data_IF_072893744216
#
_entry.id   IF_072893744216
#
_cell.length_a   1.000
_cell.length_b   1.000
_cell.length_c   1.000
_cell.angle_alpha   90.00
_cell.angle_beta   90.00
_cell.angle_gamma   90.00
#
_symmetry.space_group_name_H-M   'P 1'
#
loop_
_entity.id
_entity.type
_entity.pdbx_description
1 polymer ?
#
# COMPACT_ATOMS: atom_id res chain seq x y z
N UNK A 1 19.38 -5.24 -57.18
CA UNK A 1 19.63 -3.57 -56.53
C UNK A 1 19.27 -3.27 -55.74
N UNK A 2 20.59 -3.10 -55.30
CA UNK A 2 21.40 -1.82 -54.81
C UNK A 2 20.98 -0.74 -53.74
N UNK A 3 21.64 -0.77 -52.49
CA UNK A 3 21.33 0.33 -51.50
C UNK A 3 21.85 1.25 -52.20
N UNK A 4 21.23 2.67 -51.91
CA UNK A 4 22.47 3.82 -51.76
C UNK A 4 21.43 4.67 -50.16
N UNK A 5 22.44 5.09 -49.26
CA UNK A 5 22.03 6.49 -48.59
C UNK A 5 23.19 7.37 -49.25
N UNK A 6 22.64 9.11 -48.63
CA UNK A 6 22.82 9.91 -49.35
C UNK A 6 23.19 10.64 -47.77
N UNK A 7 24.50 11.40 -47.94
CA UNK A 7 24.87 12.51 -46.76
C UNK A 7 24.91 13.39 -47.29
N UNK A 8 25.26 14.36 -46.64
CA UNK A 8 26.40 15.53 -47.00
C UNK A 8 25.81 17.34 -46.41
N UNK A 9 25.78 17.89 -45.29
CA UNK A 9 26.50 19.23 -45.21
C UNK A 9 25.02 20.08 -44.80
N UNK A 10 25.11 21.34 -44.51
CA UNK A 10 26.09 21.69 -43.17
C UNK A 10 25.72 23.50 -43.27
N UNK A 11 24.95 24.12 -42.34
CA UNK A 11 25.52 25.58 -41.75
C UNK A 11 24.83 25.79 -39.94
N UNK A 12 25.34 25.88 -39.10
CA UNK A 12 24.97 26.07 -37.74
C UNK A 12 24.96 27.71 -37.74
N UNK A 13 23.41 28.10 -37.15
CA UNK A 13 23.20 29.47 -36.81
C UNK A 13 23.34 29.89 -35.81
N UNK A 14 24.19 29.92 -34.59
CA UNK A 14 24.05 30.31 -33.48
C UNK A 14 23.31 31.57 -33.39
N UNK A 15 22.12 31.15 -32.72
CA UNK A 15 21.13 32.95 -32.36
C UNK A 15 21.33 32.85 -30.22
N UNK A 16 22.45 33.62 -29.71
CA UNK A 16 22.44 33.98 -28.39
C UNK A 16 21.23 34.26 -28.05
N UNK A 17 19.98 34.05 -27.27
CA UNK A 17 19.11 34.26 -26.11
C UNK A 17 19.49 34.41 -25.03
N UNK A 18 20.13 35.76 -24.56
CA UNK A 18 20.31 35.87 -23.14
C UNK A 18 19.13 35.71 -21.99
N UNK A 19 18.80 34.51 -21.22
CA UNK A 19 17.25 34.64 -20.59
C UNK A 19 17.77 34.32 -19.13
N UNK A 20 17.90 34.75 -17.97
CA UNK A 20 18.29 34.68 -16.59
C UNK A 20 17.72 33.57 -16.23
N UNK A 21 18.77 32.63 -16.00
CA UNK A 21 18.26 31.85 -15.30
C UNK A 21 18.42 32.03 -13.51
N UNK A 22 17.24 31.92 -13.09
CA UNK A 22 17.23 31.92 -11.14
C UNK A 22 17.81 30.66 -11.07
N UNK A 23 19.02 30.64 -10.37
CA UNK A 23 19.95 29.49 -9.47
C UNK A 23 19.01 28.63 -8.54
N UNK A 24 18.05 27.91 -9.32
CA UNK A 24 17.64 26.64 -8.73
C UNK A 24 18.99 25.82 -7.82
N UNK A 25 19.08 25.92 -6.73
CA UNK A 25 20.02 25.11 -6.15
C UNK A 25 20.09 23.53 -6.53
N UNK A 26 20.97 23.02 -7.05
CA UNK A 26 20.91 21.80 -7.20
C UNK A 26 20.84 20.79 -5.87
N UNK A 27 19.79 19.98 -6.15
CA UNK A 27 18.90 19.29 -5.04
C UNK A 27 20.56 18.40 -4.58
N UNK A 28 21.22 18.31 -3.52
CA UNK A 28 22.12 17.92 -3.40
C UNK A 28 21.61 15.96 -3.19
N UNK A 29 22.22 15.47 -4.13
CA UNK A 29 22.39 14.01 -4.35
C UNK A 29 23.16 13.54 -3.38
N UNK A 30 22.15 13.17 -1.76
CA UNK A 30 23.13 12.82 -0.91
C UNK A 30 23.83 11.42 -1.45
N UNK A 31 25.09 11.08 -1.16
CA UNK A 31 25.42 9.51 -1.90
C UNK A 31 24.93 8.28 -1.09
N UNK A 32 24.66 7.42 -1.48
CA UNK A 32 23.71 6.13 -1.79
C UNK A 32 24.97 5.54 -0.86
N UNK A 33 24.25 5.60 0.92
CA UNK A 33 24.88 4.29 1.88
C UNK A 33 24.91 3.18 1.05
N UNK A 34 25.58 2.62 1.07
CA UNK A 34 25.39 0.90 0.66
C UNK A 34 24.89 0.02 1.95
N UNK A 35 23.56 -0.19 2.14
CA UNK A 35 23.03 -0.49 3.55
C UNK A 35 23.38 -2.34 2.93
N UNK A 36 23.53 -2.49 2.02
CA UNK A 36 24.06 -4.30 1.60
C UNK A 36 23.33 -4.94 2.29
N UNK A 37 21.87 -4.91 1.47
CA UNK A 37 21.21 -6.06 1.79
C UNK A 37 21.02 -7.11 0.67
N UNK A 38 20.39 -8.08 1.64
CA UNK A 38 20.47 -9.39 0.69
C UNK A 38 19.89 -8.84 -0.60
N UNK A 39 20.51 -8.84 -1.68
CA UNK A 39 19.61 -9.19 -2.64
C UNK A 39 19.80 -9.99 -3.47
N UNK A 40 20.20 -11.27 -3.30
CA UNK A 40 20.24 -12.80 -3.85
C UNK A 40 18.41 -13.04 -4.30
N UNK A 41 18.82 -13.87 -5.29
CA UNK A 41 16.96 -14.94 -5.50
C UNK A 41 16.92 -15.24 -4.09
N UNK A 42 15.36 -15.61 -3.63
CA UNK A 42 15.37 -16.12 -2.17
C UNK A 42 15.76 -15.37 -1.08
N UNK A 43 15.89 -14.02 -0.87
CA UNK A 43 16.06 -13.57 0.23
C UNK A 43 15.44 -13.02 1.37
N UNK A 44 13.94 -12.78 0.99
CA UNK A 44 13.16 -13.23 1.72
C UNK A 44 12.65 -14.05 2.64
N UNK A 45 13.11 -15.33 1.82
CA UNK A 45 13.06 -16.45 2.72
C UNK A 45 14.17 -16.90 3.33
N UNK A 46 15.47 -16.47 3.13
CA UNK A 46 16.52 -16.00 4.10
C UNK A 46 16.12 -15.23 5.56
N UNK A 47 15.63 -14.13 4.81
CA UNK A 47 15.23 -13.22 6.23
C UNK A 47 14.37 -14.05 6.94
N UNK A 48 13.59 -14.57 6.59
CA UNK A 48 12.28 -15.01 7.49
C UNK A 48 12.72 -16.55 8.08
N UNK A 49 14.08 -16.89 7.60
CA UNK A 49 14.61 -17.87 8.68
C UNK A 49 15.37 -17.72 9.99
N UNK A 50 15.42 -15.95 9.97
CA UNK A 50 15.98 -15.68 11.08
C UNK A 50 14.60 -15.77 12.52
N UNK A 51 15.52 -15.82 13.85
CA UNK A 51 14.43 -15.72 14.54
C UNK A 51 13.66 -14.68 14.82
N UNK A 52 12.30 -14.80 14.99
CA UNK A 52 10.92 -14.08 15.13
C UNK A 52 10.55 -13.97 16.49
N UNK A 53 9.63 -13.19 17.17
CA UNK A 53 8.94 -12.77 18.21
C UNK A 53 7.44 -12.85 17.86
N UNK A 54 6.67 -13.25 18.94
CA UNK A 54 5.17 -13.21 19.42
C UNK A 54 4.56 -12.44 19.94
N UNK A 55 5.96 -11.55 20.51
CA UNK A 55 4.72 -10.23 21.47
C UNK A 55 4.83 -9.07 20.56
N UNK A 56 5.38 -9.36 19.59
CA UNK A 56 5.43 -7.66 18.87
C UNK A 56 4.26 -7.15 18.86
N UNK A 57 3.16 -7.37 19.26
CA UNK A 57 1.65 -6.46 19.67
C UNK A 57 1.28 -6.24 21.33
N UNK A 58 1.94 -6.50 22.00
CA UNK A 58 1.71 -7.13 23.54
C UNK A 58 2.26 -5.35 23.94
N UNK A 59 0.10 -5.42 24.54
CA UNK A 59 0.23 -3.69 25.00
C UNK A 59 -0.46 -3.16 24.05
N UNK A 60 -1.18 -3.31 22.70
CA UNK A 60 -1.34 -2.95 21.05
C UNK A 60 -2.60 -3.96 20.79
N UNK A 61 -3.59 -3.75 21.66
CA UNK A 61 -5.00 -4.29 21.10
C UNK A 61 -4.93 -4.58 20.03
N UNK A 62 -5.69 -5.27 18.66
CA UNK A 62 -6.30 -5.43 17.47
C UNK A 62 -7.56 -4.20 17.27
N UNK A 63 -6.92 -3.03 16.83
CA UNK A 63 -8.43 -2.27 16.92
C UNK A 63 -8.30 -1.56 14.87
N UNK A 64 -9.84 -1.70 14.53
CA UNK A 64 -10.05 -1.61 13.16
C UNK A 64 -10.24 -0.33 12.88
N UNK A 65 -9.51 0.45 11.78
CA UNK A 65 -9.96 1.67 11.45
C UNK A 65 -11.38 2.22 11.37
N UNK A 66 -11.39 3.33 11.45
CA UNK A 66 -13.16 3.77 11.56
C UNK A 66 -13.77 3.71 12.94
N UNK A 67 -12.78 3.46 14.04
CA UNK A 67 -13.50 2.53 15.34
C UNK A 67 -14.08 3.63 15.99
N UNK A 68 -14.80 4.23 16.40
CA UNK A 68 -15.35 5.69 17.04
C UNK A 68 -15.34 5.45 18.71
N UNK A 69 -15.23 3.59 19.10
CA UNK A 69 -15.62 3.72 20.46
C UNK A 69 -13.80 4.35 20.95
N UNK A 70 -13.14 4.16 20.09
CA UNK A 70 -11.56 4.30 20.60
C UNK A 70 -11.72 5.77 21.43
N UNK A 71 -12.68 6.84 21.13
CA UNK A 71 -13.07 8.08 21.74
C UNK A 71 -13.22 8.33 23.30
N UNK A 72 -13.27 7.10 23.82
CA UNK A 72 -13.04 7.31 25.61
C UNK A 72 -11.58 7.53 25.97
N UNK A 73 -11.47 8.41 26.55
CA UNK A 73 -10.53 9.34 26.94
C UNK A 73 -9.42 8.39 27.64
N UNK A 74 -8.77 7.72 26.90
CA UNK A 74 -7.08 7.09 27.67
C UNK A 74 -5.94 7.86 27.19
N UNK A 75 -4.95 7.94 28.31
CA UNK A 75 -3.91 8.82 28.00
C UNK A 75 -3.10 7.56 27.28
N UNK A 76 -2.46 8.17 26.21
CA UNK A 76 -2.09 7.22 24.58
C UNK A 76 -0.50 7.95 24.48
N UNK A 77 0.52 7.02 23.92
CA UNK A 77 1.38 7.84 23.50
C UNK A 77 1.05 7.46 22.00
N UNK A 78 1.17 8.00 20.88
CA UNK A 78 0.58 7.92 19.71
C UNK A 78 2.09 8.72 18.63
N UNK A 79 1.96 8.31 17.41
CA UNK A 79 2.91 8.90 16.44
C UNK A 79 2.54 8.75 15.08
N UNK A 80 3.29 9.41 14.26
CA UNK A 80 3.07 9.60 12.59
C UNK A 80 5.01 9.34 12.34
N UNK A 81 5.35 9.37 10.97
CA UNK A 81 6.55 9.41 10.39
C UNK A 81 6.07 10.65 9.23
N UNK A 82 7.31 11.70 9.16
CA UNK A 82 6.81 12.56 7.84
C UNK A 82 7.49 12.26 6.48
N UNK A 83 7.25 10.82 6.25
CA UNK A 83 7.34 10.23 5.47
C UNK A 83 6.34 8.23 5.59
N UNK A 84 5.96 7.90 4.30
CA UNK A 84 4.95 6.14 4.46
C UNK A 84 6.31 5.66 3.97
N UNK A 85 7.26 6.20 3.20
CA UNK A 85 8.20 4.86 2.78
C UNK A 85 9.59 5.61 2.84
N UNK A 86 10.59 4.64 3.06
CA UNK A 86 12.26 5.22 3.15
C UNK A 86 13.00 4.20 2.27
N UNK A 87 14.10 4.44 1.81
CA UNK A 87 15.02 3.40 1.30
C UNK A 87 16.46 3.59 1.79
N UNK A 88 17.12 2.77 1.46
CA UNK A 88 18.29 2.42 2.42
C UNK A 88 19.34 4.24 2.52
N UNK A 89 19.90 4.32 3.61
CA UNK A 89 20.51 5.63 4.00
C UNK A 89 19.97 7.03 4.26
N UNK A 90 18.62 6.84 3.93
CA UNK A 90 17.42 7.82 4.31
C UNK A 90 16.88 7.86 5.77
N UNK A 91 16.82 8.94 5.99
CA UNK A 91 16.17 9.90 7.32
C UNK A 91 14.75 9.88 7.02
N UNK A 92 13.80 9.08 8.35
CA UNK A 92 12.97 9.74 8.19
C UNK A 92 12.34 9.69 9.77
N UNK A 93 11.81 10.69 10.09
CA UNK A 93 11.15 11.34 11.47
C UNK A 93 9.91 10.83 12.01
N UNK A 94 10.29 10.13 13.20
CA UNK A 94 9.05 9.59 14.29
C UNK A 94 8.58 10.47 14.81
N UNK A 95 7.19 11.80 14.49
CA UNK A 95 6.71 12.48 15.85
C UNK A 95 5.73 11.71 16.66
N UNK A 96 6.08 11.85 17.76
CA UNK A 96 5.76 11.06 19.31
C UNK A 96 4.93 12.40 20.17
N UNK A 97 3.37 12.10 19.90
CA UNK A 97 2.45 12.58 20.81
C UNK A 97 2.20 11.72 21.86
N UNK A 98 2.00 12.32 23.18
CA UNK A 98 1.26 12.20 24.52
C UNK A 98 2.37 13.02 25.29
N UNK A 99 1.59 13.03 26.32
CA UNK A 99 1.81 13.57 27.82
C UNK A 99 3.34 12.90 28.57
N UNK A 100 3.57 12.09 27.88
CA UNK A 100 4.86 11.18 28.96
C UNK A 100 6.30 12.02 28.57
N UNK A 101 7.20 11.76 29.14
CA UNK A 101 8.36 12.19 29.15
C UNK A 101 9.45 11.28 28.64
N UNK A 102 9.40 10.00 28.61
CA UNK A 102 9.89 9.04 28.36
C UNK A 102 9.00 8.24 27.57
N UNK A 103 9.86 7.96 26.42
CA UNK A 103 8.72 6.61 25.46
C UNK A 103 9.72 5.97 24.90
N UNK A 104 9.50 4.32 25.03
CA UNK A 104 10.03 3.15 24.54
C UNK A 104 9.49 3.47 23.01
N UNK A 105 10.66 2.66 22.20
CA UNK A 105 10.51 2.53 20.66
C UNK A 105 11.18 1.25 20.42
N UNK A 106 9.75 0.61 19.86
CA UNK A 106 10.50 -1.03 19.53
C UNK A 106 10.24 -1.27 18.15
N UNK A 107 11.45 -1.42 17.16
CA UNK A 107 11.16 -1.35 15.58
C UNK A 107 10.99 -2.92 15.31
N UNK A 108 9.66 -3.27 14.98
CA UNK A 108 9.63 -4.47 14.21
C UNK A 108 9.35 -4.65 12.84
N UNK A 109 10.17 -5.63 11.78
CA UNK A 109 10.28 -5.82 10.55
C UNK A 109 8.64 -7.02 10.63
N UNK A 110 7.99 -6.80 9.87
CA UNK A 110 6.77 -7.77 10.08
C UNK A 110 6.98 -8.75 8.90
N UNK A 111 6.86 -9.92 9.24
CA UNK A 111 6.91 -11.12 8.32
C UNK A 111 6.06 -12.50 8.82
N UNK A 112 6.90 -13.46 7.86
CA UNK A 112 6.24 -15.01 8.45
C UNK A 112 7.21 -15.14 9.13
N UNK A 113 8.37 -14.78 9.74
CA UNK A 113 9.50 -15.30 10.91
C UNK A 113 8.82 -16.97 11.70
N UNK A 114 8.76 -18.03 10.60
CA UNK A 114 8.12 -19.46 11.12
C UNK A 114 7.28 -19.24 12.25
N UNK A 115 6.28 -18.46 11.57
CA UNK A 115 4.65 -17.79 12.40
C UNK A 115 4.57 -16.68 13.31
N UNK A 116 5.90 -16.50 13.79
CA UNK A 116 6.17 -15.21 14.66
C UNK A 116 5.22 -14.01 14.31
N UNK A 117 5.40 -13.71 13.37
CA UNK A 117 4.99 -12.60 12.54
C UNK A 117 5.76 -11.58 12.59
N UNK A 118 6.62 -11.37 13.30
CA UNK A 118 7.59 -10.22 13.11
C UNK A 118 9.10 -9.93 13.70
N UNK A 119 10.41 -9.94 13.30
CA UNK A 119 11.41 -9.96 13.69
C UNK A 119 11.62 -8.46 14.80
N UNK A 120 12.07 -8.45 16.07
CA UNK A 120 12.41 -7.67 16.55
C UNK A 120 13.61 -6.76 16.04
N UNK A 121 14.10 -5.80 15.80
CA UNK A 121 15.50 -5.20 15.04
C UNK A 121 15.99 -3.99 16.04
N UNK A 122 15.36 -3.72 16.84
CA UNK A 122 16.31 -2.93 17.90
C UNK A 122 15.15 -2.32 18.96
N UNK A 123 15.73 -2.13 19.86
CA UNK A 123 14.75 -1.47 21.06
C UNK A 123 15.83 -0.31 21.35
N UNK A 124 14.84 1.00 21.54
CA UNK A 124 15.41 2.13 22.13
C UNK A 124 14.66 2.57 22.69
N UNK A 125 14.44 4.19 23.76
CA UNK A 125 13.68 4.91 24.21
C UNK A 125 14.36 6.46 24.13
N UNK A 126 13.58 7.15 24.20
CA UNK A 126 13.73 8.74 23.44
C UNK A 126 12.48 9.72 25.11
N UNK A 127 13.52 10.46 25.24
CA UNK A 127 12.75 11.84 25.66
C UNK A 127 12.02 13.30 25.09
N UNK A 128 12.59 12.79 23.73
CA UNK A 128 12.08 14.11 22.46
C UNK A 128 10.88 13.30 21.85
N UNK A 129 10.19 14.45 21.56
CA UNK A 129 8.71 14.26 20.83
C UNK A 129 9.27 13.99 19.32
N UNK A 130 10.70 14.02 19.06
CA UNK A 130 11.21 13.33 17.66
C UNK A 130 12.07 12.54 17.62
N UNK A 131 11.85 11.79 17.47
CA UNK A 131 13.05 10.40 17.21
C UNK A 131 13.43 9.92 15.43
N UNK A 132 14.57 10.35 15.20
CA UNK A 132 15.07 10.19 13.85
C UNK A 132 15.47 8.58 13.94
N UNK A 133 15.06 8.16 12.47
CA UNK A 133 15.16 6.56 12.11
C UNK A 133 16.07 6.94 11.13
N UNK A 134 16.87 5.85 10.93
CA UNK A 134 17.72 5.68 9.71
C UNK A 134 17.57 4.44 9.54
N UNK A 135 17.48 4.82 7.80
CA UNK A 135 17.13 3.00 7.00
C UNK A 135 18.76 2.55 6.99
N UNK A 136 19.40 1.53 7.50
CA UNK A 136 20.61 0.50 7.74
C UNK A 136 20.80 -0.73 7.56
N UNK A 137 22.03 -0.97 7.44
CA UNK A 137 21.92 -2.93 6.50
C UNK A 137 20.89 -3.37 7.50
N UNK A 138 20.81 -3.00 9.25
CA UNK A 138 19.90 -4.16 9.71
C UNK A 138 18.39 -4.18 9.81
N UNK A 139 17.92 -2.93 8.54
CA UNK A 139 16.53 -3.18 8.11
C UNK A 139 16.13 -3.17 6.99
N UNK A 140 16.43 -4.55 6.75
CA UNK A 140 16.25 -4.69 5.32
C UNK A 140 14.56 -4.63 4.55
N UNK A 141 14.28 -4.30 3.21
CA UNK A 141 13.20 -4.29 2.84
C UNK A 141 11.61 -5.12 3.47
N UNK A 142 11.07 -3.97 3.74
CA UNK A 142 9.54 -4.92 4.41
C UNK A 142 9.12 -3.88 4.92
N UNK A 143 7.70 -4.71 5.52
CA UNK A 143 7.19 -3.31 6.35
C UNK A 143 6.96 -3.53 7.52
N UNK A 144 7.36 -2.09 8.10
CA UNK A 144 7.60 -2.22 9.18
C UNK A 144 6.67 -1.56 10.96
N UNK A 145 6.54 -2.28 11.74
CA UNK A 145 5.55 -1.72 13.06
C UNK A 145 6.44 -1.02 13.81
N UNK A 146 6.33 0.17 14.07
CA UNK A 146 7.40 0.56 15.28
C UNK A 146 6.33 0.79 16.57
N UNK A 147 6.56 0.04 17.48
CA UNK A 147 5.73 0.22 18.67
C UNK A 147 6.11 1.01 19.72
N UNK A 148 5.05 2.38 20.10
CA UNK A 148 5.50 2.84 20.93
C UNK A 148 5.08 3.01 22.05
N UNK A 149 5.36 2.22 23.49
CA UNK A 149 4.97 2.35 24.48
C UNK A 149 5.46 3.40 25.74
N UNK A 150 4.43 3.56 26.85
CA UNK A 150 5.29 4.81 27.77
C UNK A 150 4.36 4.06 29.09
N UNK A 151 5.33 4.59 30.55
CA UNK A 151 4.76 4.11 31.45
C UNK A 151 3.30 4.71 31.77
N UNK A 152 2.19 3.78 31.95
CA UNK A 152 0.96 4.02 32.57
C UNK A 152 -0.16 5.16 30.78
N UNK A 153 0.37 4.23 29.93
CA UNK A 153 -0.11 5.18 28.45
C UNK A 153 -0.03 3.49 27.98
N UNK A 154 -1.02 3.56 26.95
CA UNK A 154 -1.49 2.87 25.92
C UNK A 154 -0.19 3.24 24.96
N UNK A 155 0.10 1.62 24.59
CA UNK A 155 0.98 1.80 23.38
C UNK A 155 0.22 1.69 22.05
N UNK A 156 0.77 2.29 20.91
CA UNK A 156 0.67 1.94 19.64
C UNK A 156 1.84 2.01 18.63
N UNK A 157 1.18 1.15 17.57
CA UNK A 157 1.67 1.24 16.25
C UNK A 157 2.26 2.97 15.45
N UNK A 158 3.17 2.51 14.53
CA UNK A 158 3.46 3.08 13.92
C UNK A 158 3.99 3.03 12.84
N UNK A 159 3.15 2.93 11.57
CA UNK A 159 3.44 2.11 10.56
C UNK A 159 4.84 2.53 9.44
N UNK A 160 5.56 2.35 8.95
CA UNK A 160 6.43 2.72 7.44
C UNK A 160 6.88 1.23 6.79
N UNK A 161 6.82 1.76 5.46
CA UNK A 161 7.28 0.57 4.62
C UNK A 161 9.03 1.53 4.23
N UNK A 162 9.91 0.12 4.31
CA UNK A 162 11.36 0.20 3.81
C UNK A 162 11.06 -0.58 2.20
N UNK A 163 11.94 0.45 1.32
CA UNK A 163 11.76 -0.15 0.15
C UNK A 163 13.28 -0.46 -0.45
N UNK A 164 13.48 -1.40 -1.34
CA UNK A 164 14.64 -1.01 -2.58
C UNK A 164 14.54 -0.89 -3.71
N UNK A 165 15.42 0.26 -4.14
CA UNK A 165 14.92 0.55 -5.89
C UNK A 165 15.46 -0.66 -6.76
N UNK A 166 16.38 -1.22 -6.19
CA UNK A 166 17.38 -2.76 -6.73
C UNK A 166 16.91 -3.46 -6.97
N UNK A 167 15.57 -3.93 -6.01
CA UNK A 167 15.41 -5.22 -5.94
C UNK A 167 14.62 -6.39 -7.03
N UNK A 168 15.54 -7.26 -7.52
CA UNK A 168 14.55 -7.67 -8.35
C UNK A 168 13.43 -8.60 -7.45
N UNK A 169 12.06 -9.25 -7.56
CA UNK A 169 11.02 -9.39 -7.42
C UNK A 169 10.56 -10.59 -7.96
N UNK A 170 9.75 -11.24 -7.43
CA UNK A 170 8.36 -12.02 -7.73
C UNK A 170 7.03 -11.08 -7.74
N UNK A 171 6.97 -10.51 -6.67
CA UNK A 171 5.97 -8.87 -6.38
C UNK A 171 6.70 -7.91 -6.05
N UNK A 172 5.81 -6.88 -6.27
CA UNK A 172 5.98 -5.85 -5.65
C UNK A 172 4.34 -5.20 -5.05
N UNK A 173 4.13 -5.18 -3.68
CA UNK A 173 3.17 -5.40 -2.50
C UNK A 173 2.67 -4.50 -2.14
N UNK A 174 1.89 -3.64 -2.79
CA UNK A 174 1.68 -2.39 -2.59
C UNK A 174 0.80 -1.89 -1.19
N UNK A 175 0.98 -1.01 -0.09
CA UNK A 175 0.34 -0.51 0.84
C UNK A 175 -0.54 0.58 0.14
N UNK A 176 -1.78 0.35 1.02
CA UNK A 176 -3.47 1.11 0.39
C UNK A 176 -2.64 2.63 1.39
N UNK A 177 -1.98 3.42 1.33
CA UNK A 177 -1.70 4.33 2.32
C UNK A 177 -2.41 5.62 2.45
N UNK A 178 -3.67 5.87 1.16
CA UNK A 178 -4.36 6.79 0.86
C UNK A 178 -5.75 6.16 1.65
N UNK A 179 -6.24 4.42 1.17
CA UNK A 179 -7.35 4.03 2.02
C UNK A 179 -7.00 3.93 3.59
N UNK A 180 -5.86 3.85 4.07
CA UNK A 180 -5.99 3.97 5.23
C UNK A 180 -6.12 5.22 5.94
N UNK A 181 -5.30 6.29 5.26
CA UNK A 181 -5.67 7.90 5.95
C UNK A 181 -6.98 8.36 5.64
N UNK A 182 -7.69 7.98 4.45
CA UNK A 182 -9.15 8.29 4.04
C UNK A 182 -9.82 7.89 5.28
N UNK A 183 -10.09 6.28 5.79
CA UNK A 183 -10.39 5.76 6.70
C UNK A 183 -9.89 6.39 8.25
N UNK A 184 -8.77 7.65 8.17
CA UNK A 184 -8.01 7.38 9.78
C UNK A 184 -8.94 8.67 10.31
N UNK A 185 -10.12 8.30 10.88
CA UNK A 185 -10.67 8.69 12.11
C UNK A 185 -9.86 9.56 13.38
N UNK A 186 -8.22 9.48 13.60
CA UNK A 186 -7.97 10.24 14.29
C UNK A 186 -8.28 11.88 14.57
N UNK A 187 -8.22 12.26 15.57
CA UNK A 187 -8.73 13.80 16.16
C UNK A 187 -10.62 13.97 15.97
N UNK A 188 -11.36 12.86 15.11
CA UNK A 188 -12.71 12.76 15.30
C UNK A 188 -13.09 13.05 13.51
N UNK A 189 -12.29 13.43 12.73
CA UNK A 189 -12.59 13.61 11.38
C UNK A 189 -11.61 12.76 10.15
N UNK A 190 -12.05 12.13 9.42
CA UNK A 190 -11.56 11.55 8.17
C UNK A 190 -12.34 11.93 6.96
N UNK A 191 -12.07 11.24 5.88
CA UNK A 191 -12.65 11.60 4.62
C UNK A 191 -14.00 10.36 4.13
N UNK A 192 -13.87 9.65 5.52
CA UNK A 192 -15.48 8.30 4.89
C UNK A 192 -16.41 9.69 6.17
N UNK A 193 -16.15 9.78 7.17
CA UNK A 193 -17.02 10.04 8.07
C UNK A 193 -16.59 11.34 9.63
N UNK A 194 -17.36 12.19 9.56
CA UNK A 194 -17.08 13.32 10.91
C UNK A 194 -17.00 12.46 12.13
N UNK A 195 -17.25 13.95 13.36
CA UNK A 195 -17.36 13.62 14.63
C UNK A 195 -18.92 12.72 15.00
N UNK A 196 -19.89 13.16 14.01
CA UNK A 196 -20.85 12.70 14.34
C UNK A 196 -21.31 10.98 13.89
N UNK A 197 -20.36 10.62 13.49
CA UNK A 197 -20.48 9.28 12.21
C UNK A 197 -20.75 9.38 10.88
N UNK A 198 -21.47 10.60 10.75
CA UNK A 198 -22.42 10.55 9.34
C UNK A 198 -21.19 10.87 8.47
N UNK A 199 -21.47 10.41 7.29
CA UNK A 199 -20.77 10.67 5.87
C UNK A 199 -21.06 12.36 5.25
N UNK A 200 -21.68 12.74 5.51
CA UNK A 200 -22.54 14.35 5.15
C UNK A 200 -21.32 15.34 5.93
N UNK A 201 -20.68 14.73 7.36
CA UNK A 201 -19.78 15.53 7.68
C UNK A 201 -18.58 15.26 8.10
N UNK A 202 -18.05 14.66 7.14
CA UNK A 202 -16.68 14.24 6.97
C UNK A 202 -15.87 15.39 6.67
N UNK A 203 -14.25 15.07 6.95
CA UNK A 203 -13.75 15.91 6.34
C UNK A 203 -13.32 16.41 4.78
N UNK A 204 -13.19 17.04 4.36
CA UNK A 204 -13.08 17.25 2.89
C UNK A 204 -11.69 17.15 2.30
N UNK A 205 -10.80 17.60 3.22
CA UNK A 205 -9.37 17.41 3.02
C UNK A 205 -8.64 16.90 4.75
N UNK A 206 -7.82 15.92 4.50
CA UNK A 206 -7.14 14.83 5.56
C UNK A 206 -5.46 15.47 5.50
N UNK A 207 -4.54 15.31 6.91
CA UNK A 207 -3.26 15.57 6.40
C UNK A 207 -3.19 14.17 7.17
N UNK A 208 -1.66 13.84 6.42
CA UNK A 208 -1.08 12.34 6.95
C UNK A 208 -0.02 12.33 8.05
N UNK A 209 -0.02 14.25 8.65
CA UNK A 209 1.12 14.49 9.88
C UNK A 209 0.14 14.74 10.93
N UNK A 210 -0.18 12.75 10.98
CA UNK A 210 -1.00 12.80 12.49
C UNK A 210 -0.82 10.96 12.26
N UNK A 211 -1.11 10.79 14.04
CA UNK A 211 -1.45 9.18 14.21
C UNK A 211 -2.23 8.56 13.46
N UNK A 212 -2.01 7.06 13.32
CA UNK A 212 -3.74 6.18 12.79
C UNK A 212 -4.50 6.08 14.07
N UNK A 213 -5.84 6.16 13.54
CA UNK A 213 -6.85 5.80 14.67
C UNK A 213 -6.53 4.54 15.02
N UNK A 214 -7.92 3.55 15.24
CA UNK A 214 -7.30 2.09 15.89
C UNK A 214 -6.33 1.62 16.95
N UNK A 215 -5.36 1.08 16.36
CA UNK A 215 -4.37 0.44 17.06
C UNK A 215 -3.16 1.62 16.72
N UNK A 216 -2.82 1.91 15.63
CA UNK A 216 -1.94 3.06 15.13
C UNK A 216 -1.20 2.32 13.79
N UNK A 217 -1.80 1.07 13.30
CA UNK A 217 -1.14 0.19 12.37
C UNK A 217 -1.87 1.18 10.84
N UNK A 218 -2.90 1.88 10.51
CA UNK A 218 -3.28 1.93 9.59
C UNK A 218 -4.42 0.89 9.53
N UNK A 219 -4.83 0.42 8.15
CA UNK A 219 -5.40 -0.96 7.42
C UNK A 219 -4.44 -2.22 8.25
N UNK A 220 -3.25 -1.74 8.05
CA UNK A 220 -1.74 -2.97 7.67
C UNK A 220 -2.27 -4.02 8.44
N UNK A 221 -2.57 -4.31 9.29
CA UNK A 221 -2.53 -5.68 10.33
C UNK A 221 -3.71 -6.53 9.97
N UNK A 222 -4.84 -6.34 9.62
CA UNK A 222 -6.03 -6.94 9.04
C UNK A 222 -6.60 -7.35 7.68
N UNK A 223 -6.17 -5.78 6.79
CA UNK A 223 -6.49 -6.39 5.40
C UNK A 223 -5.07 -6.49 4.48
N UNK A 224 -3.99 -6.28 5.21
CA UNK A 224 -2.87 -6.00 4.21
C UNK A 224 -1.83 -7.74 4.95
N UNK A 225 -2.02 -7.56 5.91
CA UNK A 225 -0.68 -8.89 6.99
C UNK A 225 -0.70 -9.85 6.52
N UNK A 226 -2.31 -10.30 6.54
CA UNK A 226 -2.53 -12.12 6.69
C UNK A 226 -2.04 -12.78 4.95
N UNK A 227 -2.16 -11.33 3.99
CA UNK A 227 -1.94 -11.79 2.61
C UNK A 227 0.03 -11.80 2.54
N UNK A 228 0.00 -10.98 3.38
CA UNK A 228 1.90 -10.30 3.27
C UNK A 228 2.61 -11.24 3.78
N UNK A 229 1.71 -12.07 4.86
CA UNK A 229 2.72 -13.22 5.64
C UNK A 229 2.64 -14.55 4.78
N UNK A 230 1.81 -14.68 4.16
CA UNK A 230 1.64 -16.13 3.48
C UNK A 230 2.25 -15.69 2.00
N UNK A 231 2.46 -14.92 1.85
CA UNK A 231 3.65 -14.36 0.33
C UNK A 231 5.02 -14.70 0.56
N UNK A 232 5.43 -14.25 2.25
CA UNK A 232 7.05 -14.30 2.51
C UNK A 232 6.59 -15.93 3.52
N UNK A 233 5.44 -16.60 3.37
CA UNK A 233 5.72 -18.00 3.97
C UNK A 233 6.20 -18.92 2.69
N UNK A 234 5.52 -18.55 1.63
CA UNK A 234 6.00 -19.01 0.26
C UNK A 234 7.32 -19.42 -0.11
N UNK A 235 7.95 -17.96 0.36
CA UNK A 235 9.16 -17.33 0.10
C UNK A 235 9.80 -16.49 -1.30
N UNK A 236 8.37 -16.27 -1.78
CA UNK A 236 8.32 -15.35 -2.66
C UNK A 236 9.07 -13.99 -2.23
N UNK A 237 10.23 -13.62 -3.32
CA UNK A 237 10.61 -12.20 -2.95
C UNK A 237 10.06 -11.33 -3.44
N UNK A 238 9.97 -10.29 -2.35
CA UNK A 238 8.85 -9.25 -2.04
C UNK A 238 9.47 -7.71 -2.71
N UNK A 239 9.46 -6.73 -3.46
CA UNK A 239 9.73 -5.39 -2.86
C UNK A 239 8.31 -4.76 -2.51
N UNK A 240 8.52 -3.85 -1.09
CA UNK A 240 7.16 -3.33 -1.00
C UNK A 240 7.11 -1.92 -1.15
N UNK A 241 5.99 -1.41 -1.04
CA UNK A 241 6.06 -0.50 -1.72
C UNK A 241 4.68 0.58 -1.05
N UNK A 242 4.53 1.49 -1.14
CA UNK A 242 3.49 2.43 -0.70
C UNK A 242 2.81 2.91 -1.96
N UNK A 243 1.01 3.23 -2.52
CA UNK A 243 0.45 3.95 -3.26
C UNK A 243 1.07 5.23 -3.21
N UNK A 244 1.24 5.76 -2.47
CA UNK A 244 2.33 7.18 -2.53
C UNK A 244 3.77 7.21 -3.58
N UNK A 245 4.69 5.72 -3.40
CA UNK A 245 5.64 5.42 -4.27
C UNK A 245 5.09 5.41 -5.40
N UNK A 246 3.92 4.82 -6.12
CA UNK A 246 3.39 4.99 -7.34
C UNK A 246 2.94 6.20 -7.43
N UNK A 247 2.44 7.00 -7.02
CA UNK A 247 1.70 8.35 -7.09
C UNK A 247 3.40 9.03 -7.48
N UNK A 248 4.50 9.27 -7.08
CA UNK A 248 5.55 9.19 -7.79
C UNK A 248 6.41 8.74 -8.78
N UNK A 249 5.70 7.95 -9.23
CA UNK A 249 6.67 7.11 -10.41
C UNK A 249 7.43 6.35 -10.43
N UNK A 250 7.44 5.28 -9.16
CA UNK A 250 8.59 4.18 -8.90
C UNK A 250 9.12 3.76 -9.65
N UNK A 251 10.42 3.35 -10.65
CA UNK A 251 10.94 3.19 -11.19
C UNK A 251 10.84 1.54 -11.28
N UNK A 252 11.49 1.23 -9.92
CA UNK A 252 11.56 -0.14 -9.88
C UNK A 252 10.47 -1.40 -10.18
N UNK A 253 9.17 -0.86 -10.26
CA UNK A 253 8.30 -1.57 -11.05
C UNK A 253 9.41 -2.51 -11.87
N UNK A 254 9.29 -1.75 -13.01
CA UNK A 254 10.38 -2.29 -14.29
C UNK A 254 11.57 -3.79 -13.92
N UNK A 255 11.44 -4.23 -12.65
CA UNK A 255 11.98 -5.12 -11.77
C UNK A 255 10.72 -6.61 -11.16
N UNK A 256 9.96 -6.14 -11.25
CA UNK A 256 9.11 -6.76 -10.88
C UNK A 256 7.70 -7.59 -12.00
N UNK A 257 7.44 -9.01 -11.12
CA UNK A 257 6.88 -9.87 -12.20
C UNK A 257 5.37 -9.89 -11.99
N UNK A 258 5.25 -9.41 -10.79
CA UNK A 258 3.72 -8.89 -10.87
C UNK A 258 3.43 -7.45 -9.68
N UNK A 259 2.39 -6.58 -9.66
CA UNK A 259 1.98 -5.48 -8.47
C UNK A 259 0.76 -6.33 -7.74
N UNK A 260 0.95 -6.13 -6.25
CA UNK A 260 -0.17 -6.79 -5.74
C UNK A 260 -0.63 -6.20 -4.89
N UNK A 261 -2.10 -5.42 -4.83
CA UNK A 261 -2.92 -5.20 -3.74
C UNK A 261 -3.22 -5.59 -2.34
N UNK A 262 -3.76 -5.80 -1.11
CA UNK A 262 -4.39 -5.85 -0.13
C UNK A 262 -5.18 -5.70 -0.29
N UNK A 263 -6.58 -6.09 0.83
CA UNK A 263 -7.82 -6.63 0.87
C UNK A 263 -8.42 -5.34 0.65
N UNK A 264 -7.75 -4.02 0.50
CA UNK A 264 -8.43 -3.02 0.58
C UNK A 264 -7.77 -1.92 -0.12
N UNK A 265 -7.87 -1.31 -1.49
CA UNK A 265 -7.35 -0.52 -1.84
C UNK A 265 -7.91 0.49 -3.00
N UNK A 266 -8.97 1.13 -2.33
CA UNK A 266 -10.09 2.07 -2.44
C UNK A 266 -9.55 3.22 -3.57
N UNK A 267 -8.35 3.89 -3.14
CA UNK A 267 -8.24 5.89 -3.00
C UNK A 267 -7.44 5.53 -3.85
N UNK A 268 -7.18 6.16 -4.90
CA UNK A 268 -6.14 6.36 -6.28
C UNK A 268 -6.15 7.72 -6.71
N UNK A 269 -4.55 8.21 -6.78
CA UNK A 269 -4.23 9.20 -7.57
C UNK A 269 -4.38 9.21 -8.90
N UNK A 270 -4.53 10.05 -9.95
CA UNK A 270 -4.46 9.98 -11.32
C UNK A 270 -3.08 9.38 -11.60
N UNK A 271 -1.38 9.77 -11.03
CA UNK A 271 -0.36 9.63 -11.30
C UNK A 271 -0.15 8.32 -11.14
N UNK A 272 -0.84 7.63 -9.76
CA UNK A 272 -0.48 6.36 -9.06
C UNK A 272 -0.93 5.31 -10.48
N UNK A 273 -2.43 5.31 -10.61
CA UNK A 273 -3.15 4.86 -11.93
C UNK A 273 -2.54 4.47 -13.07
N UNK A 274 -1.79 5.88 -13.23
CA UNK A 274 -0.72 6.38 -14.53
C UNK A 274 0.20 5.13 -14.41
N UNK A 275 0.60 5.05 -13.94
CA UNK A 275 2.04 4.38 -13.04
C UNK A 275 1.31 2.91 -13.52
N UNK A 276 0.90 2.23 -12.68
CA UNK A 276 -0.27 0.86 -13.24
C UNK A 276 -0.21 0.58 -14.25
N UNK A 277 -1.37 1.38 -15.04
CA UNK A 277 -1.49 1.56 -16.49
C UNK A 277 -0.29 1.76 -17.63
N UNK A 278 0.82 1.93 -17.26
CA UNK A 278 2.22 2.39 -17.86
C UNK A 278 2.87 0.69 -17.24
N UNK A 279 2.69 0.55 -16.80
CA UNK A 279 3.23 -0.90 -15.97
C UNK A 279 2.35 -2.44 -16.41
N UNK A 280 1.39 -2.15 -16.98
CA UNK A 280 0.65 -3.37 -16.84
C UNK A 280 0.76 -3.36 -18.84
N UNK A 281 1.25 -2.13 -19.36
CA UNK A 281 1.66 -2.22 -20.97
C UNK A 281 3.00 -2.80 -21.02
N UNK A 282 3.67 -3.07 -20.05
CA UNK A 282 4.70 -3.55 -20.34
C UNK A 282 4.99 -5.10 -19.79
N UNK A 283 3.63 -5.58 -19.54
CA UNK A 283 3.61 -6.98 -19.27
C UNK A 283 3.63 -7.45 -18.18
N UNK A 284 3.87 -6.43 -16.86
CA UNK A 284 3.68 -7.27 -15.66
C UNK A 284 2.46 -7.21 -15.38
N UNK A 285 2.53 -8.23 -14.60
CA UNK A 285 0.79 -8.77 -14.16
C UNK A 285 0.02 -7.67 -13.04
N UNK A 286 -1.25 -8.43 -12.28
CA UNK A 286 -1.41 -6.83 -11.48
C UNK A 286 -2.54 -8.31 -10.61
N UNK A 287 -2.20 -7.93 -9.05
CA UNK A 287 -3.22 -8.48 -8.68
C UNK A 287 -3.90 -7.75 -7.78
N UNK A 288 -5.17 -8.05 -7.47
CA UNK A 288 -6.22 -7.47 -6.38
C UNK A 288 -6.71 -8.54 -5.16
N UNK A 289 -6.27 -8.56 -4.07
CA UNK A 289 -6.81 -9.31 -2.92
C UNK A 289 -7.76 -8.98 -2.34
N UNK A 290 -8.57 -7.96 -2.69
CA UNK A 290 -10.03 -7.18 -2.47
C UNK A 290 -10.78 -6.56 -3.44
N UNK A 291 -11.82 -6.10 -2.77
CA UNK A 291 -13.34 -4.97 -3.86
C UNK A 291 -12.95 -4.00 -3.34
N UNK A 292 -13.53 -3.14 -4.02
CA UNK A 292 -13.24 -2.27 -4.35
C UNK A 292 -11.99 -1.38 -4.79
N UNK A 293 -11.34 -1.99 -4.89
CA UNK A 293 -9.68 -1.60 -5.19
C UNK A 293 -9.73 0.07 -6.17
N UNK A 294 -9.64 0.74 -6.64
CA UNK A 294 -9.51 2.07 -7.14
C UNK A 294 -10.56 2.92 -7.55
N UNK A 295 -11.89 2.56 -6.56
CA UNK A 295 -12.99 2.89 -6.68
C UNK A 295 -12.92 4.71 -6.40
N UNK A 296 -12.26 4.85 -5.53
CA UNK A 296 -12.41 6.31 -5.56
C UNK A 296 -11.10 6.96 -6.26
N UNK A 297 -11.13 8.32 -6.69
CA UNK A 297 -10.33 9.07 -7.30
C UNK A 297 -10.13 10.28 -6.11
N UNK A 298 -8.89 10.35 -5.78
CA UNK A 298 -7.90 11.52 -4.67
C UNK A 298 -6.98 12.28 -5.46
N UNK A 299 -7.25 13.70 -4.75
CA UNK A 299 -5.52 14.55 -5.53
C UNK A 299 -4.83 14.13 -4.10
N UNK A 300 -3.25 14.59 -4.39
CA UNK A 300 -2.60 14.33 -3.06
C UNK A 300 -2.54 16.21 -3.32
N UNK A 301 -2.24 17.02 -2.12
CA UNK A 301 -1.75 18.28 -1.78
C UNK A 301 -0.19 18.37 -0.72
N UNK A 302 0.06 19.20 -0.19
CA UNK A 302 1.46 19.26 0.24
C UNK A 302 2.20 18.38 0.08
N UNK A 303 2.40 18.29 -0.98
CA UNK A 303 3.93 17.49 -1.06
C UNK A 303 3.64 16.17 -0.55
N UNK A 304 2.69 15.67 -0.80
CA UNK A 304 1.79 14.08 -0.54
C UNK A 304 1.54 13.74 0.84
N UNK A 305 1.60 14.86 1.51
CA UNK A 305 1.16 15.24 2.71
C UNK A 305 -0.44 15.37 3.45
N UNK A 306 -1.31 15.57 2.53
CA UNK A 306 -2.41 15.65 2.75
C UNK A 306 -2.98 15.33 1.48
N UNK A 307 -4.43 14.84 1.58
CA UNK A 307 -4.98 14.49 0.36
C UNK A 307 -6.89 14.57 0.81
N UNK A 308 -7.47 14.98 -0.65
CA UNK A 308 -8.55 15.27 -0.26
C UNK A 308 -9.45 15.17 -1.96
N UNK A 309 -10.22 15.37 -2.04
CA UNK A 309 -11.10 15.79 -3.54
C UNK A 309 -11.66 14.50 -4.14
N UNK A 310 -12.47 13.93 -2.94
CA UNK A 310 -12.54 12.60 -3.26
C UNK A 310 -14.05 12.58 -4.52
N UNK A 311 -13.80 11.91 -5.27
CA UNK A 311 -14.76 11.72 -6.23
C UNK A 311 -14.91 9.98 -6.82
N UNK A 312 -15.45 9.24 -7.62
CA UNK A 312 -15.27 8.19 -7.90
C UNK A 312 -14.78 8.30 -9.28
N UNK A 313 -14.10 7.08 -9.37
CA UNK A 313 -13.52 7.22 -10.91
C UNK A 313 -14.23 6.78 -12.38
N UNK A 314 -15.20 5.98 -12.22
CA UNK A 314 -16.19 5.86 -13.15
C UNK A 314 -17.39 7.37 -13.70
N UNK A 315 -17.39 7.85 -12.44
CA UNK A 315 -18.30 8.94 -12.84
C UNK A 315 -17.72 10.51 -13.74
N UNK A 316 -18.54 10.67 -14.51
CA UNK A 316 -18.29 12.12 -14.67
C UNK A 316 -17.39 13.08 -13.31
N UNK A 317 -16.46 13.93 -14.13
CA UNK A 317 -15.15 14.11 -15.30
C UNK A 317 -14.33 12.61 -15.45
N UNK A 318 -14.33 11.66 -14.30
CA UNK A 318 -12.73 11.15 -14.51
C UNK A 318 -13.24 10.18 -15.80
N UNK A 319 -14.64 9.83 -16.00
CA UNK A 319 -14.73 8.81 -16.60
C UNK A 319 -14.32 7.54 -17.13
N UNK A 320 -13.18 6.65 -16.30
CA UNK A 320 -12.38 5.85 -15.94
C UNK A 320 -12.73 4.99 -15.02
N UNK A 321 -13.59 4.07 -15.64
CA UNK A 321 -14.14 3.09 -14.32
C UNK A 321 -13.07 2.08 -14.30
N UNK A 322 -12.82 2.01 -12.93
CA UNK A 322 -11.79 0.23 -12.47
C UNK A 322 -11.86 -0.52 -13.11
N UNK A 323 -13.00 -1.31 -13.75
CA UNK A 323 -12.97 -2.35 -14.58
C UNK A 323 -12.42 -1.41 -15.85
N UNK A 324 -12.13 -0.98 -16.52
CA UNK A 324 -11.10 -0.93 -17.46
C UNK A 324 -9.52 -1.45 -17.13
N UNK A 325 -9.45 -1.26 -15.77
CA UNK A 325 -7.65 -2.03 -14.97
C UNK A 325 -7.91 -3.48 -14.89
N UNK A 326 -8.99 -3.45 -13.97
CA UNK A 326 -9.22 -4.85 -13.40
C UNK A 326 -10.53 -6.33 -14.28
N UNK A 327 -11.13 -5.69 -14.91
CA UNK A 327 -12.06 -6.40 -15.66
C UNK A 327 -13.24 -6.43 -15.06
N UNK A 328 -13.72 -6.15 -13.65
CA UNK A 328 -14.13 -6.55 -12.69
C UNK A 328 -14.57 -4.82 -12.11
N UNK A 329 -15.72 -4.27 -11.07
CA UNK A 329 -15.74 -3.26 -10.72
C UNK A 329 -16.44 -3.39 -9.43
N UNK A 330 -16.31 -2.15 -8.61
CA UNK A 330 -17.33 -2.65 -7.42
C UNK A 330 -19.46 -2.79 -7.14
N UNK A 331 -19.32 -3.31 -6.58
CA UNK A 331 -20.65 -3.67 -6.94
C UNK A 331 -21.89 -3.66 -5.59
N UNK A 332 -21.27 -3.85 -4.44
CA UNK A 332 -21.99 -4.48 -3.07
C UNK A 332 -20.96 -3.91 -2.08
N UNK A 333 -21.70 -3.86 -0.68
CA UNK A 333 -21.47 -3.44 0.43
C UNK A 333 -22.08 -4.68 1.11
N UNK A 334 -21.26 -5.25 2.05
CA UNK A 334 -21.85 -6.65 2.98
C UNK A 334 -22.15 -7.85 2.57
N UNK A 335 -21.85 -8.52 1.36
CA UNK A 335 -22.30 -9.65 0.72
C UNK A 335 -21.05 -10.79 1.19
N UNK A 336 -21.50 -11.53 2.76
CA UNK A 336 -20.41 -12.66 2.21
C UNK A 336 -21.32 -13.70 1.99
N UNK A 337 -20.58 -14.81 1.50
CA UNK A 337 -20.70 -15.74 0.33
C UNK A 337 -19.13 -16.43 0.17
N UNK A 338 -19.85 -17.59 0.05
CA UNK A 338 -18.66 -19.21 -0.19
C UNK A 338 -18.64 -18.57 -2.01
N UNK A 339 -17.10 -18.74 -1.92
CA UNK A 339 -16.75 -18.98 -4.02
C UNK A 339 -17.17 -20.30 -4.01
N UNK A 340 -17.86 -20.49 -5.43
CA UNK A 340 -17.84 -22.00 -5.88
C UNK A 340 -17.13 -21.83 -6.96
N UNK A 341 -16.23 -22.94 -7.23
CA UNK A 341 -15.18 -23.04 -8.54
C UNK A 341 -15.88 -23.46 -9.52
N UNK A 342 -15.85 -22.70 -10.84
CA UNK A 342 -16.67 -22.52 -12.07
C UNK A 342 -15.60 -23.39 -12.94
N UNK A 343 -14.21 -23.52 -12.64
CA UNK A 343 -13.25 -23.29 -13.93
C UNK A 343 -12.16 -24.32 -13.32
N UNK A 344 -12.17 -25.45 -12.96
CA UNK A 344 -11.22 -26.20 -12.18
C UNK A 344 -10.11 -26.83 -13.57
N UNK A 345 -9.93 -26.46 -14.50
CA UNK A 345 -9.08 -26.82 -15.61
C UNK A 345 -8.34 -25.72 -16.36
N UNK A 346 -7.89 -24.40 -15.53
CA UNK A 346 -7.09 -23.11 -15.38
C UNK A 346 -6.43 -23.61 -13.93
N UNK A 347 -5.46 -22.56 -14.14
CA UNK A 347 -4.70 -22.11 -13.25
C UNK A 347 -5.26 -21.03 -12.73
N UNK A 348 -5.37 -20.54 -11.05
CA UNK A 348 -4.23 -21.42 -10.14
C UNK A 348 -5.24 -22.43 -9.72
N UNK A 349 -6.65 -22.48 -10.17
CA UNK A 349 -7.53 -23.74 -9.71
C UNK A 349 -7.82 -25.07 -9.98
N UNK A 350 -6.55 -25.12 -10.54
CA UNK A 350 -6.71 -26.73 -11.26
C UNK A 350 -5.95 -27.61 -10.09
N UNK A 351 -6.05 -27.07 -8.94
CA UNK A 351 -5.79 -27.66 -7.88
C UNK A 351 -7.06 -28.32 -7.06
N UNK A 352 -8.32 -27.55 -7.77
CA UNK A 352 -9.31 -27.91 -6.49
C UNK A 352 -10.15 -28.62 -7.72
N UNK A 353 -11.33 -29.04 -7.18
CA UNK A 353 -12.08 -29.05 -7.55
C UNK A 353 -13.45 -28.53 -8.29
N UNK A 354 -13.95 -28.95 -9.75
CA UNK A 354 -14.98 -28.37 -10.05
C UNK A 354 -16.53 -28.48 -8.95
N UNK A 355 -17.13 -27.11 -9.10
CA UNK A 355 -18.31 -26.76 -7.95
C UNK A 355 -17.51 -27.24 -6.38
N UNK A 356 -16.20 -27.22 -6.43
CA UNK A 356 -15.60 -26.54 -5.10
C UNK A 356 -16.03 -25.44 -4.36
N UNK A 357 -16.18 -25.56 -2.73
CA UNK A 357 -16.60 -24.74 -2.04
C UNK A 357 -15.25 -23.90 -1.34
N UNK A 358 -15.06 -22.49 -1.79
CA UNK A 358 -14.41 -21.85 -1.24
C UNK A 358 -15.01 -21.04 0.02
N UNK A 359 -14.44 -21.76 1.23
CA UNK A 359 -15.43 -20.76 2.26
C UNK A 359 -15.00 -19.60 3.14
N UNK A 360 -15.88 -18.64 2.99
CA UNK A 360 -15.66 -17.36 4.14
C UNK A 360 -14.83 -16.39 3.05
N UNK A 361 -14.08 -16.53 1.79
CA UNK A 361 -13.70 -15.98 1.14
C UNK A 361 -14.30 -14.32 0.73
N UNK A 362 -15.28 -14.41 0.19
CA UNK A 362 -16.44 -13.12 0.08
C UNK A 362 -16.81 -12.10 1.21
N UNK A 363 -16.18 -11.28 1.44
CA UNK A 363 -16.37 -10.37 2.61
C UNK A 363 -16.99 -9.23 2.52
N UNK A 364 -16.71 -8.45 2.85
CA UNK A 364 -17.73 -6.67 3.20
C UNK A 364 -17.83 -6.35 1.90
N UNK A 365 -16.87 -6.22 0.37
CA UNK A 365 -17.01 -5.21 -0.49
C UNK A 365 -16.97 -6.69 -1.52
N UNK A 366 -17.55 -6.72 -2.60
CA UNK A 366 -17.95 -7.37 -3.95
C UNK A 366 -17.48 -6.51 -5.24
N UNK A 367 -16.87 -6.95 -6.06
CA UNK A 367 -16.72 -6.52 -7.15
C UNK A 367 -17.37 -7.56 -8.58
N UNK A 368 -17.91 -6.83 -9.37
CA UNK A 368 -18.73 -7.92 -10.22
C UNK A 368 -18.51 -7.31 -12.07
N UNK A 369 -17.87 -8.33 -12.91
CA UNK A 369 -17.42 -8.03 -14.69
C UNK A 369 -19.09 -7.61 -14.87
N UNK A 370 -20.07 -7.70 -14.30
CA UNK A 370 -21.35 -7.23 -14.98
C UNK A 370 -21.80 -5.66 -14.96
N UNK A 371 -21.91 -5.61 -16.65
CA UNK A 371 -22.55 -3.98 -17.66
C UNK A 371 -20.81 -3.13 -17.34
N UNK A 372 -19.76 -4.17 -16.85
CA UNK A 372 -18.59 -3.08 -16.48
C UNK A 372 -18.11 -3.15 -18.39
N UNK A 373 -17.55 -2.06 -18.76
CA UNK A 373 -16.22 -1.79 -20.26
C UNK A 373 -15.05 -2.58 -19.67
N UNK A 374 -14.10 -2.71 -20.35
CA UNK A 374 -12.88 -3.37 -19.74
C UNK A 374 -12.41 -4.60 -20.38
N UNK A 375 -11.03 -5.10 -20.50
CA UNK A 375 -10.76 -6.58 -20.78
C UNK A 375 -12.06 -7.44 -20.81
N UNK A 376 -11.26 -8.47 -21.32
CA UNK A 376 -12.61 -9.55 -21.61
C UNK A 376 -11.89 -10.78 -20.38
N UNK A 377 -12.57 -11.04 -19.05
CA UNK A 377 -12.44 -11.86 -17.91
C UNK A 377 -12.87 -12.82 -17.69
N UNK A 378 -12.30 -14.22 -17.70
CA UNK A 378 -12.37 -15.35 -17.17
C UNK A 378 -13.28 -15.00 -15.76
N UNK A 379 -14.01 -16.08 -15.62
CA UNK A 379 -14.44 -16.55 -13.97
C UNK A 379 -14.04 -17.53 -14.05
N UNK A 380 -13.20 -17.94 -13.08
CA UNK A 380 -12.95 -19.19 -12.10
C UNK A 380 -13.76 -19.22 -11.02
N UNK A 381 -13.90 -18.84 -10.31
CA UNK A 381 -14.53 -18.74 -9.27
C UNK A 381 -15.80 -17.69 -9.26
N UNK A 382 -16.77 -18.23 -8.61
CA UNK A 382 -18.15 -17.27 -8.39
C UNK A 382 -18.99 -17.17 -7.31
N UNK A 383 -19.10 -16.25 -6.15
CA UNK A 383 -20.38 -15.72 -5.69
C UNK A 383 -21.23 -16.04 -6.23
N UNK A 384 -22.52 -16.11 -5.99
CA UNK A 384 -24.11 -15.62 -6.06
C UNK A 384 -24.34 -14.41 -5.56
N UNK A 385 -24.06 -13.37 -6.11
CA UNK A 385 -24.24 -12.01 -5.51
C UNK A 385 -26.04 -11.45 -5.83
N UNK A 386 -26.74 -12.31 -6.51
CA UNK A 386 -28.19 -12.16 -7.36
C UNK A 386 -28.78 -13.39 -7.34
N UNK A 387 -30.07 -13.52 -6.86
CA UNK A 387 -30.80 -15.14 -7.31
C UNK A 387 -31.14 -15.06 -8.54
N UNK A 388 -31.05 -13.88 -9.25
CA UNK A 388 -31.17 -13.52 -10.69
C UNK A 388 -30.36 -13.20 -11.68
N UNK A 389 -29.09 -13.45 -10.98
CA UNK A 389 -28.06 -13.57 -11.80
C UNK A 389 -27.92 -14.81 -13.13
N UNK A 390 -28.06 -14.16 -13.70
CA UNK A 390 -28.04 -15.04 -15.11
C UNK A 390 -26.31 -15.31 -15.68
N UNK A 391 -25.51 -15.96 -15.81
CA UNK A 391 -24.14 -16.61 -15.93
C UNK A 391 -24.15 -15.72 -17.45
N UNK A 392 -23.17 -14.50 -17.27
CA UNK A 392 -22.72 -14.21 -18.11
C UNK A 392 -21.27 -15.01 -19.35
N UNK A 393 -22.16 -15.74 -20.11
CA UNK A 393 -21.18 -16.58 -20.66
C UNK A 393 -19.64 -15.59 -21.12
N UNK A 394 -18.59 -16.45 -20.57
CA UNK A 394 -17.41 -15.70 -21.31
C UNK A 394 -17.51 -15.50 -22.90
N UNK A 395 -17.20 -14.53 -23.29
CA UNK A 395 -17.19 -14.37 -24.85
C UNK A 395 -15.50 -14.43 -25.46
#
# INVERSE_FOLDING_TARGET
MKARALQVTGALLLLTFCTSLASASPMRTMGTGTCNWDQDSGWVARENAKAGTSTWSKGVPLRLSADFSRRAQADRVEGWFDSTSTTCGQNVNLHILGKQTLTYVDVFRMGYYQGSGARLITSTKTKNKTWNFRSSSQTPPGQYLIRISAPKARASFVPLVIHNPNSQSDISFISSILTWQSYNQWSGYSLYKGPDAKRETRAETVSFDRPYDGDGSGQFRYMEFPALKRAEKLGLDINYLTDIDLDKGISSLGKTQSIVFGGHGEYWTKAMRETVEASLAKGINLISLGGNTGYNFTELSNGARAMGKITTWRDTPNDKPESLIWGSQYFALNVHKDFVVTRADVWPFNVLSQGEIIKGVVGNEVDSPLNAVGPAVEELARSSTNPNEKSIASM
#
